data_IF_566171625579
#
_entry.id   IF_566171625579
#
_cell.length_a   1.000
_cell.length_b   1.000
_cell.length_c   1.000
_cell.angle_alpha   90.00
_cell.angle_beta   90.00
_cell.angle_gamma   90.00
#
_symmetry.space_group_name_H-M   'P 1'
#
loop_
_entity.id
_entity.type
_entity.pdbx_description
1 polymer ?
#
# COMPACT_ATOMS: atom_id res chain seq x y z
N UNK A 1 8.44 -20.97 5.33
CA UNK A 1 8.69 -19.94 5.85
C UNK A 1 7.75 -18.77 6.01
N UNK A 2 7.45 -18.04 7.11
CA UNK A 2 7.24 -16.84 7.02
C UNK A 2 7.63 -15.55 5.78
N UNK A 3 6.86 -15.56 5.28
CA UNK A 3 6.72 -14.16 4.58
C UNK A 3 7.89 -12.98 4.64
N UNK A 4 8.89 -12.56 4.13
CA UNK A 4 9.59 -11.57 3.89
C UNK A 4 9.02 -10.23 4.39
N UNK A 5 9.58 -9.16 5.67
CA UNK A 5 8.77 -7.20 4.97
C UNK A 5 9.41 -7.04 3.28
N UNK A 6 9.87 -7.66 2.99
CA UNK A 6 10.31 -7.17 1.00
C UNK A 6 8.91 -7.92 0.36
N UNK A 7 9.03 -9.52 0.32
CA UNK A 7 8.13 -10.21 -0.19
C UNK A 7 6.57 -9.46 -0.01
N UNK A 8 6.46 -8.84 1.54
CA UNK A 8 5.08 -8.85 1.52
C UNK A 8 4.74 -7.11 1.01
N UNK A 9 5.63 -6.14 1.21
CA UNK A 9 5.93 -5.17 0.24
C UNK A 9 5.67 -5.16 -1.19
N UNK A 10 6.07 -6.03 -1.97
CA UNK A 10 6.06 -5.78 -3.38
C UNK A 10 5.01 -7.03 -3.50
N UNK A 11 4.31 -7.49 -2.91
CA UNK A 11 2.64 -8.27 -2.56
C UNK A 11 1.71 -6.76 -2.58
N UNK A 12 2.01 -5.63 -1.72
CA UNK A 12 1.79 -4.88 -1.70
C UNK A 12 1.47 -3.74 -2.66
N UNK A 13 2.55 -3.60 -3.43
CA UNK A 13 2.78 -3.13 -4.79
C UNK A 13 1.98 -3.33 -5.75
N UNK A 14 1.99 -4.79 -6.10
CA UNK A 14 1.50 -5.49 -7.06
C UNK A 14 -0.56 -5.57 -6.91
N UNK A 15 -0.69 -5.56 -5.57
CA UNK A 15 -2.47 -5.08 -5.08
C UNK A 15 -2.50 -3.63 -5.62
N UNK A 16 -1.58 -3.09 -4.93
CA UNK A 16 -2.37 -1.65 -5.22
C UNK A 16 -2.29 -0.99 -6.69
N UNK A 17 -1.13 -1.26 -7.53
CA UNK A 17 -1.55 -1.18 -9.01
C UNK A 17 -2.63 -1.82 -9.66
N UNK A 18 -3.08 -3.40 -9.28
CA UNK A 18 -4.10 -3.69 -9.62
C UNK A 18 -5.38 -3.23 -9.37
N UNK A 19 -5.25 -1.98 -8.18
CA UNK A 19 -6.53 -1.86 -7.64
C UNK A 19 -6.35 -0.04 -8.24
N UNK A 20 -5.38 0.61 -8.25
CA UNK A 20 -5.17 1.78 -9.54
C UNK A 20 -5.48 1.46 -11.04
N UNK A 21 -5.64 0.61 -11.31
CA UNK A 21 -6.15 0.29 -12.52
C UNK A 21 -7.53 0.47 -12.99
N UNK A 22 -8.02 1.50 -13.77
CA UNK A 22 -9.44 1.96 -14.04
C UNK A 22 -10.08 2.47 -12.92
N UNK A 23 -9.60 2.82 -12.04
CA UNK A 23 -9.51 3.44 -10.56
C UNK A 23 -10.06 5.06 -10.96
N UNK A 24 -9.59 5.47 -11.84
CA UNK A 24 -9.48 7.08 -12.07
C UNK A 24 -10.79 7.03 -13.25
N UNK A 25 -11.45 5.86 -13.68
CA UNK A 25 -12.59 6.18 -13.68
C UNK A 25 -14.30 6.22 -12.90
N UNK A 26 -14.00 6.17 -11.97
CA UNK A 26 -14.67 6.06 -10.68
C UNK A 26 -14.30 7.13 -9.91
N UNK A 27 -12.93 7.45 -9.51
CA UNK A 27 -12.96 8.33 -8.70
C UNK A 27 -10.73 8.85 -9.13
N UNK A 28 -10.72 10.03 -9.38
CA UNK A 28 -9.10 10.54 -9.63
C UNK A 28 -8.67 10.64 -8.55
N UNK A 29 -9.15 11.64 -7.54
CA UNK A 29 -8.62 11.17 -6.30
C UNK A 29 -7.84 10.12 -5.56
N UNK A 30 -9.14 9.13 -5.45
CA UNK A 30 -8.75 7.59 -5.19
C UNK A 30 -7.09 7.12 -6.07
N UNK A 31 -7.56 7.16 -7.40
CA UNK A 31 -6.36 6.57 -8.14
C UNK A 31 -5.02 7.09 -7.73
N UNK A 32 -5.19 8.99 -7.24
CA UNK A 32 -3.74 9.09 -7.12
C UNK A 32 -3.40 8.67 -6.53
N UNK A 33 -4.62 8.69 -4.63
CA UNK A 33 -3.44 8.40 -3.33
C UNK A 33 -3.06 6.75 -3.30
N UNK A 34 -3.40 6.00 -4.50
CA UNK A 34 -2.98 4.69 -4.69
C UNK A 34 -1.93 4.25 -5.67
N UNK A 35 -1.86 5.13 -6.48
CA UNK A 35 -0.31 5.54 -7.47
C UNK A 35 0.85 5.86 -6.41
N UNK A 36 0.46 6.97 -5.50
CA UNK A 36 1.33 7.44 -4.74
C UNK A 36 2.04 6.60 -3.98
N UNK A 37 1.06 5.61 -3.34
CA UNK A 37 1.25 4.62 -2.37
C UNK A 37 2.17 3.59 -2.92
N UNK A 38 1.80 3.50 -4.15
CA UNK A 38 2.89 2.19 -5.49
C UNK A 38 3.91 3.09 -5.29
N UNK A 39 4.37 4.60 -6.31
CA UNK A 39 5.81 5.35 -5.97
C UNK A 39 6.82 4.95 -4.27
N UNK A 40 6.08 5.78 -3.40
CA UNK A 40 6.87 5.12 -2.67
C UNK A 40 7.10 3.66 -1.51
N UNK A 41 6.55 2.33 -2.08
CA UNK A 41 6.64 1.55 -1.74
C UNK A 41 7.88 0.77 -2.74
N UNK A 42 7.80 1.81 -4.04
CA UNK A 42 8.84 0.93 -5.20
C UNK A 42 10.39 1.63 -4.31
N UNK A 43 10.00 3.03 -4.08
CA UNK A 43 11.11 3.63 -3.64
C UNK A 43 11.64 3.03 -2.16
N UNK A 44 11.19 3.04 -1.24
CA UNK A 44 12.16 1.94 -0.21
C UNK A 44 11.75 0.47 -0.27
N UNK A 45 11.48 0.05 -1.50
CA UNK A 45 11.71 -1.96 -1.60
C UNK A 45 13.08 -1.72 -1.76
N UNK A 46 13.68 -0.96 -2.29
CA UNK A 46 14.88 -0.65 -3.11
C UNK A 46 16.06 -0.25 -1.92
N UNK A 47 15.72 0.00 -0.73
CA UNK A 47 16.55 0.34 0.13
C UNK A 47 16.87 -0.81 0.70
N UNK A 48 18.42 -0.59 1.78
CA UNK A 48 19.05 -0.90 2.79
C UNK A 48 18.55 -1.74 3.79
N UNK A 49 17.80 -1.23 4.35
CA UNK A 49 16.51 -1.64 5.38
C UNK A 49 15.38 -2.87 5.24
N UNK A 50 14.33 -2.58 3.65
CA UNK A 50 13.74 -3.26 3.87
C UNK A 50 14.67 -4.91 2.97
N UNK A 51 15.95 -4.48 2.47
CA UNK A 51 16.92 -5.52 1.76
C UNK A 51 17.28 -6.77 3.18
N UNK A 52 17.47 -5.96 3.70
CA UNK A 52 18.36 -6.73 5.40
C UNK A 52 17.17 -7.09 6.69
N UNK A 53 16.17 -6.31 6.75
CA UNK A 53 15.32 -7.07 7.97
C UNK A 53 14.22 -7.79 7.39
N UNK A 54 14.03 -9.15 8.09
CA UNK A 54 13.39 -10.75 7.74
C UNK A 54 11.97 -9.86 7.65
N UNK A 55 11.80 -9.11 8.77
CA UNK A 55 10.24 -8.55 9.16
C UNK A 55 9.61 -7.60 9.82
N UNK A 56 9.19 -6.62 8.60
CA UNK A 56 8.40 -5.60 9.27
C UNK A 56 7.23 -5.55 9.39
N UNK A 57 6.70 -5.48 10.68
CA UNK A 57 5.29 -5.46 11.30
C UNK A 57 3.89 -5.05 10.25
N UNK A 58 4.36 -3.26 10.02
CA UNK A 58 3.70 -2.51 9.69
C UNK A 58 3.52 -2.87 7.85
N UNK A 59 4.02 -3.72 7.24
CA UNK A 59 4.69 -4.00 5.62
C UNK A 59 3.12 -5.16 5.71
N UNK A 60 3.05 -6.19 6.86
CA UNK A 60 1.77 -6.73 7.09
C UNK A 60 0.96 -6.28 6.98
N UNK A 61 0.62 -5.45 7.78
CA UNK A 61 -0.84 -4.59 7.80
C UNK A 61 -1.22 -3.93 6.20
N UNK A 62 -0.59 -3.20 6.22
CA UNK A 62 -0.24 -2.19 4.41
C UNK A 62 -0.87 -3.85 3.55
N UNK A 63 0.01 -4.78 3.52
CA UNK A 63 -0.36 -5.93 2.72
C UNK A 63 -2.23 -6.40 2.62
N UNK A 64 -2.31 -6.28 4.08
CA UNK A 64 -3.90 -7.14 3.96
C UNK A 64 -4.80 -5.76 4.36
N UNK A 65 -4.45 -4.15 4.07
CA UNK A 65 -5.39 -3.73 4.14
C UNK A 65 -5.32 -3.16 2.52
N UNK A 66 -4.43 -3.55 1.56
CA UNK A 66 -4.50 -3.53 0.18
C UNK A 66 -5.42 -4.54 -0.58
N UNK A 67 -5.47 -6.07 0.08
CA UNK A 67 -6.00 -7.05 -0.31
C UNK A 67 -7.40 -7.12 0.46
N UNK A 68 -7.82 -6.35 1.09
CA UNK A 68 -9.16 -5.70 1.47
C UNK A 68 -9.72 -4.71 0.47
N UNK A 69 -8.78 -3.76 0.62
CA UNK A 69 -9.28 -2.63 -0.70
C UNK A 69 -9.84 -3.23 -2.49
N UNK A 70 -8.95 -4.46 -2.52
CA UNK A 70 -8.91 -4.94 -4.09
C UNK A 70 -10.12 -5.65 -4.09
N UNK A 71 -10.83 -6.34 -2.58
CA UNK A 71 -11.62 -7.01 -2.50
C UNK A 71 -13.21 -6.27 -2.74
N UNK A 72 -13.28 -4.81 -1.88
CA UNK A 72 -14.22 -4.22 -2.19
C UNK A 72 -14.19 -3.61 -3.56
N UNK A 73 -13.14 -2.80 -4.08
CA UNK A 73 -12.56 -2.86 -5.81
C UNK A 73 -13.69 -3.79 -6.43
N UNK A 74 -13.30 -5.18 -6.75
CA UNK A 74 -13.99 -6.25 -7.75
C UNK A 74 -15.57 -6.27 -6.90
N UNK A 75 -15.76 -6.21 -5.79
CA UNK A 75 -17.29 -6.05 -5.57
C UNK A 75 -18.32 -5.35 -6.00
N UNK A 76 -17.48 -3.94 -6.22
CA UNK A 76 -17.93 -2.31 -6.71
C UNK A 76 -18.59 -2.01 -5.34
N UNK A 77 -18.13 -2.04 -4.25
CA UNK A 77 -18.63 -1.46 -3.22
C UNK A 77 -17.91 -0.35 -2.56
N UNK A 78 -18.10 0.59 -3.62
CA UNK A 78 -17.58 1.91 -3.48
C UNK A 78 -18.10 2.75 -2.17
N UNK A 79 -19.08 2.28 -1.15
CA UNK A 79 -19.27 3.11 0.19
C UNK A 79 -18.39 2.49 1.36
N UNK A 80 -18.03 1.84 1.24
CA UNK A 80 -16.99 1.15 2.08
C UNK A 80 -15.02 1.06 1.53
N UNK A 81 -15.16 1.43 -0.03
CA UNK A 81 -14.11 1.76 -0.56
C UNK A 81 -13.18 3.05 0.10
N UNK A 82 -13.43 4.13 0.07
CA UNK A 82 -13.36 5.09 0.53
C UNK A 82 -12.78 5.05 2.39
N UNK A 83 -13.42 4.98 3.14
CA UNK A 83 -12.87 4.63 4.63
C UNK A 83 -11.83 3.30 4.45
N UNK A 84 -11.75 2.04 3.56
CA UNK A 84 -10.70 1.44 3.35
C UNK A 84 -9.42 1.82 2.95
N UNK A 85 -9.31 2.93 1.87
CA UNK A 85 -8.52 3.53 1.33
C UNK A 85 -7.75 4.17 2.51
N UNK A 86 -8.49 4.98 3.21
CA UNK A 86 -7.75 5.60 4.62
C UNK A 86 -7.16 5.06 5.06
N UNK A 87 -7.36 3.61 5.89
CA UNK A 87 -6.55 2.62 6.55
C UNK A 87 -4.90 2.49 5.71
N UNK A 88 -5.84 1.93 4.43
CA UNK A 88 -4.36 1.64 3.71
C UNK A 88 -2.92 2.75 3.08
N UNK A 89 -3.80 4.02 3.86
CA UNK A 89 -3.00 5.45 3.83
C UNK A 89 -2.16 5.30 4.76
N UNK A 90 -2.92 5.06 5.54
CA UNK A 90 -2.55 5.12 7.54
C UNK A 90 -1.50 4.36 7.71
N UNK A 91 -1.59 2.61 7.14
CA UNK A 91 -0.76 1.72 7.14
C UNK A 91 0.43 1.66 6.17
N UNK A 92 0.17 2.25 4.99
CA UNK A 92 1.15 2.48 4.41
C UNK A 92 2.12 3.87 4.80
N UNK A 93 1.93 5.33 4.87
CA UNK A 93 2.62 5.72 6.07
C UNK A 93 3.22 5.30 6.90
N UNK A 94 3.37 4.50 8.14
CA UNK A 94 3.73 3.58 9.06
C UNK A 94 4.89 2.91 8.16
N UNK A 95 4.82 2.70 7.44
CA UNK A 95 5.63 1.64 6.40
C UNK A 95 6.35 2.56 6.21
N UNK A 96 6.30 3.67 5.27
CA UNK A 96 7.10 4.73 4.97
C UNK A 96 8.50 5.15 5.58
N UNK A 97 7.40 5.81 7.24
CA UNK A 97 8.34 5.87 8.21
C UNK A 97 9.21 5.15 9.40
N UNK A 98 8.61 3.88 9.23
CA UNK A 98 9.93 2.88 9.64
C UNK A 98 10.98 2.85 8.33
N UNK A 99 10.79 2.50 7.18
CA UNK A 99 11.69 2.83 6.44
C UNK A 99 13.01 3.77 6.24
N UNK A 100 12.50 4.60 7.31
CA UNK A 100 13.81 5.83 7.74
C UNK A 100 13.46 7.04 7.03
N UNK A 101 11.65 7.38 5.96
CA UNK A 101 11.42 8.58 5.15
C UNK A 101 10.65 9.21 6.09
N UNK A 102 11.18 9.74 7.30
CA UNK A 102 10.36 10.32 8.22
C UNK A 102 10.23 11.81 7.27
N UNK A 103 9.14 12.18 7.41
CA UNK A 103 8.39 13.57 6.48
C UNK A 103 7.77 13.44 5.55
N UNK A 104 7.93 12.72 4.82
CA UNK A 104 6.79 12.08 3.33
C UNK A 104 5.54 11.90 3.93
N UNK A 105 4.36 12.44 3.38
CA UNK A 105 3.09 12.44 3.32
C UNK A 105 2.43 11.83 2.68
N UNK A 106 1.92 11.18 2.57
CA UNK A 106 0.90 10.32 1.86
C UNK A 106 -0.32 11.23 1.76
N UNK A 107 -1.29 11.08 1.10
CA UNK A 107 -2.49 11.76 0.73
C UNK A 107 -3.39 11.46 0.17
#
# INVERSE_FOLDING_TARGET
MPQSGQEMLDQSISTCERIADGLGSQDAAWETSVVEIVEKFDEISGTFFFKTMPSIPPTRTAMRDADALLGLKEQGNWDDFGPQLTKLIASAQDVIEKAGMKGTTLT
#
